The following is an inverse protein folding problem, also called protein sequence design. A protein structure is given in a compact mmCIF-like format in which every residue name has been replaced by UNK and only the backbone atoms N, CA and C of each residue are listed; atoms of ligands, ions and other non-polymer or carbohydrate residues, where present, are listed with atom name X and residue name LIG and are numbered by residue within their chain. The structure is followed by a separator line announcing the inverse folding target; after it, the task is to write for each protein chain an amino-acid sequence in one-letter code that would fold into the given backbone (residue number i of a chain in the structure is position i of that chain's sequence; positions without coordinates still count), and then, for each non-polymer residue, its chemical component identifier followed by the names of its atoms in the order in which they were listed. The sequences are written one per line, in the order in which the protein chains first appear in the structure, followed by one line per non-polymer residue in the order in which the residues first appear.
data_IF_074409731788
#
_entry.id   IF_074409731788
#
_cell.length_a   1.000
_cell.length_b   1.000
_cell.length_c   1.000
_cell.angle_alpha   90.00
_cell.angle_beta   90.00
_cell.angle_gamma   90.00
#
_symmetry.space_group_name_H-M   'P 1'
#
loop_
_entity.id
_entity.type
_entity.pdbx_description
1 polymer ?
#
# COMPACT_ATOMS: atom_id res chain seq x y z
N UNK A 1 37.07 -29.45 20.07
CA UNK A 1 35.23 -29.03 19.58
C UNK A 1 35.26 -27.98 19.06
N UNK A 2 35.09 -28.10 18.18
CA UNK A 2 35.01 -26.76 17.04
C UNK A 2 33.59 -26.34 17.15
N UNK A 3 33.06 -25.12 17.77
CA UNK A 3 31.68 -25.01 17.08
C UNK A 3 31.62 -24.04 16.15
N UNK A 4 32.29 -24.51 14.96
CA UNK A 4 32.30 -24.66 13.29
C UNK A 4 31.28 -25.82 13.17
N UNK A 5 31.73 -27.05 13.36
CA UNK A 5 31.49 -28.08 13.18
C UNK A 5 29.45 -28.17 13.53
N UNK A 6 29.81 -27.88 15.09
CA UNK A 6 28.41 -28.10 15.74
C UNK A 6 27.43 -27.21 14.60
N UNK A 7 27.57 -25.99 13.91
CA UNK A 7 26.72 -25.00 13.25
C UNK A 7 26.39 -25.82 11.60
N UNK A 8 27.56 -26.73 11.27
CA UNK A 8 27.60 -27.14 9.97
C UNK A 8 26.46 -28.37 10.19
N UNK A 9 26.67 -29.02 11.44
CA UNK A 9 25.73 -30.47 11.61
C UNK A 9 24.28 -30.03 12.13
N UNK A 10 23.81 -28.47 12.79
CA UNK A 10 22.61 -28.63 12.76
C UNK A 10 21.96 -27.57 11.56
N UNK A 11 23.19 -27.53 10.93
CA UNK A 11 22.26 -26.91 9.64
C UNK A 11 22.00 -27.78 8.35
N UNK A 12 22.79 -29.18 8.67
CA UNK A 12 23.09 -30.58 7.59
C UNK A 12 21.15 -31.16 8.02
N UNK A 13 21.16 -31.49 9.30
CA UNK A 13 19.77 -32.18 10.24
C UNK A 13 18.42 -31.02 9.83
N UNK A 14 18.94 -29.58 9.78
CA UNK A 14 17.53 -29.13 9.17
C UNK A 14 16.99 -29.08 7.75
N UNK A 15 18.06 -29.17 6.97
CA UNK A 15 17.88 -29.15 5.66
C UNK A 15 17.09 -30.44 5.44
N UNK A 16 17.45 -31.43 6.01
CA UNK A 16 16.91 -32.79 6.24
C UNK A 16 15.03 -33.20 6.46
N UNK A 17 14.91 -32.05 7.33
CA UNK A 17 13.98 -32.22 7.54
C UNK A 17 12.42 -31.16 6.52
N UNK A 18 13.19 -30.58 5.28
CA UNK A 18 12.32 -30.25 4.15
C UNK A 18 11.70 -31.31 3.64
N UNK A 19 10.27 -30.95 3.49
CA UNK A 19 9.51 -32.02 3.03
C UNK A 19 9.70 -31.64 1.16
N UNK A 20 9.50 -32.57 0.47
CA UNK A 20 9.82 -32.06 -1.21
C UNK A 20 8.10 -31.20 -1.79
N UNK A 21 7.72 -31.46 -1.37
CA UNK A 21 6.22 -30.89 -1.64
C UNK A 21 5.94 -29.37 -1.27
N UNK A 22 7.60 -28.54 -0.64
CA UNK A 22 6.91 -27.15 -0.20
C UNK A 22 6.36 -26.24 -1.41
N UNK A 23 6.83 -26.71 -2.95
CA UNK A 23 6.36 -25.78 -4.04
C UNK A 23 4.99 -25.91 -3.75
N UNK A 24 4.32 -26.86 -3.58
CA UNK A 24 2.65 -27.07 -3.50
C UNK A 24 1.85 -26.22 -2.34
N UNK A 25 2.88 -26.65 -1.39
CA UNK A 25 2.47 -25.16 0.27
C UNK A 25 1.78 -23.88 -0.31
N UNK A 26 2.77 -23.15 -0.77
CA UNK A 26 2.42 -21.77 -1.60
C UNK A 26 1.30 -22.23 -2.35
N UNK A 27 1.28 -22.92 -3.59
CA UNK A 27 0.03 -22.75 -4.30
C UNK A 27 -1.30 -23.38 -3.43
N UNK A 28 -1.39 -23.63 -2.37
CA UNK A 28 -2.17 -23.88 -1.32
C UNK A 28 -2.81 -22.75 -0.46
N UNK A 29 -1.35 -22.48 -0.54
CA UNK A 29 -1.91 -20.83 0.28
C UNK A 29 -2.85 -19.71 -0.02
N UNK A 30 -2.46 -19.85 -1.09
CA UNK A 30 -3.17 -18.83 -2.03
C UNK A 30 -3.88 -19.21 -3.01
N UNK A 31 -4.52 -20.51 -2.97
CA UNK A 31 -5.54 -21.14 -4.22
C UNK A 31 -5.57 -21.20 -5.18
N UNK A 32 -4.17 -21.74 -5.93
CA UNK A 32 -3.61 -21.56 -7.17
C UNK A 32 -3.72 -22.88 -7.47
N UNK A 33 -3.77 -24.22 -6.22
CA UNK A 33 -4.37 -25.34 -6.60
C UNK A 33 -5.43 -25.79 -6.92
N UNK A 34 -5.54 -27.07 -7.91
CA UNK A 34 -6.91 -27.23 -8.78
C UNK A 34 -7.49 -28.28 -6.72
N UNK A 35 -8.95 -28.66 -7.16
CA UNK A 35 -9.83 -28.85 -6.22
C UNK A 35 -9.52 -30.24 -5.66
N UNK A 36 -8.21 -31.23 -6.57
CA UNK A 36 -8.22 -32.84 -6.54
C UNK A 36 -6.39 -32.16 -5.59
N UNK A 37 -6.00 -31.83 -6.19
CA UNK A 37 -4.44 -31.28 -5.54
C UNK A 37 -4.87 -30.53 -4.40
N UNK A 38 -5.25 -29.69 -3.99
CA UNK A 38 -6.15 -28.96 -2.60
C UNK A 38 -5.98 -29.84 -1.20
N UNK A 39 -7.11 -30.76 -1.87
CA UNK A 39 -7.96 -32.17 -0.76
C UNK A 39 -6.54 -32.68 -0.56
N UNK A 40 -5.56 -33.20 -1.36
CA UNK A 40 -4.63 -34.32 -1.45
C UNK A 40 -3.49 -33.37 -0.86
N UNK A 41 -3.17 -32.38 -0.76
CA UNK A 41 -2.75 -31.27 0.05
C UNK A 41 -2.54 -30.99 1.00
N UNK A 42 -4.19 -30.99 1.81
CA UNK A 42 -4.63 -30.89 2.93
C UNK A 42 -4.67 -31.82 3.53
N UNK A 43 -4.77 -33.51 3.23
CA UNK A 43 -4.34 -34.59 3.71
C UNK A 43 -3.13 -34.80 3.97
N UNK A 44 -1.88 -34.16 3.57
CA UNK A 44 -0.26 -34.05 3.05
C UNK A 44 -0.04 -33.27 4.76
N UNK A 45 -0.63 -32.18 4.49
CA UNK A 45 -0.61 -31.32 5.89
C UNK A 45 -0.86 -32.17 7.21
N UNK A 46 -1.61 -33.01 7.12
CA UNK A 46 -2.51 -34.05 8.42
C UNK A 46 -1.03 -34.62 8.75
N UNK A 47 -0.19 -35.59 7.77
CA UNK A 47 0.51 -36.55 8.38
C UNK A 47 1.81 -35.45 8.04
N UNK A 48 2.03 -34.59 7.49
CA UNK A 48 3.46 -33.69 7.30
C UNK A 48 3.44 -33.08 8.69
N UNK A 49 4.58 -33.39 9.84
CA UNK A 49 4.82 -31.72 10.66
C UNK A 49 5.98 -30.60 9.63
N UNK A 50 6.55 -30.98 9.03
CA UNK A 50 7.16 -29.72 8.48
C UNK A 50 6.54 -29.16 7.81
N UNK A 51 5.50 -29.55 6.92
CA UNK A 51 4.49 -28.39 6.10
C UNK A 51 3.62 -27.87 7.05
N UNK A 52 2.94 -28.36 7.99
CA UNK A 52 2.04 -28.24 9.23
C UNK A 52 2.70 -27.03 9.95
N UNK A 53 3.80 -27.00 10.37
CA UNK A 53 4.72 -26.01 11.03
C UNK A 53 4.97 -24.73 9.83
N UNK A 54 5.59 -25.05 9.35
CA UNK A 54 5.93 -24.00 7.54
C UNK A 54 4.28 -23.22 7.36
N UNK A 55 3.32 -23.67 7.32
CA UNK A 55 1.79 -23.53 7.25
C UNK A 55 1.38 -22.16 8.54
N UNK A 56 1.89 -22.98 9.54
CA UNK A 56 1.63 -22.02 10.82
C UNK A 56 3.09 -20.69 10.96
N UNK A 57 3.51 -20.99 10.58
CA UNK A 57 4.26 -19.64 10.31
C UNK A 57 4.19 -18.93 9.80
N UNK A 58 3.51 -19.11 8.09
CA UNK A 58 2.99 -17.86 7.33
C UNK A 58 2.10 -17.44 7.83
N UNK A 59 0.87 -18.17 8.61
CA UNK A 59 -0.33 -17.76 8.88
C UNK A 59 0.19 -16.37 10.04
N UNK A 60 1.24 -16.58 10.78
CA UNK A 60 1.39 -15.96 11.95
C UNK A 60 2.03 -14.75 11.60
N UNK A 61 2.89 -14.86 10.55
CA UNK A 61 3.37 -13.71 9.54
C UNK A 61 2.23 -12.70 8.96
N UNK A 62 0.96 -13.36 8.39
CA UNK A 62 0.00 -12.84 7.94
C UNK A 62 -0.80 -12.33 8.68
N UNK A 63 -1.36 -12.58 10.07
CA UNK A 63 -1.61 -11.80 10.83
C UNK A 63 -1.24 -10.63 11.76
N UNK A 64 0.16 -10.81 11.92
CA UNK A 64 1.13 -10.01 12.38
C UNK A 64 0.98 -8.49 11.35
N UNK A 65 1.20 -9.08 9.97
CA UNK A 65 0.69 -7.82 9.17
C UNK A 65 -0.68 -6.83 8.89
N UNK A 66 -1.59 -7.95 9.28
CA UNK A 66 -3.10 -7.39 9.18
C UNK A 66 -3.12 -6.46 10.46
N UNK A 67 -2.70 -6.82 11.95
CA UNK A 67 -2.75 -6.51 12.89
C UNK A 67 -1.92 -4.99 12.78
N UNK A 68 -0.86 -4.77 12.18
CA UNK A 68 0.17 -3.59 11.70
C UNK A 68 -0.82 -2.91 10.55
N UNK A 69 -1.72 -3.33 9.75
CA UNK A 69 -2.66 -2.36 9.02
C UNK A 69 -3.80 -2.15 9.91
N UNK A 70 -4.47 -2.86 10.64
CA UNK A 70 -5.50 -2.49 11.04
C UNK A 70 -5.36 -1.60 12.78
N UNK A 71 -3.93 -1.85 12.74
CA UNK A 71 -3.60 -0.87 14.10
C UNK A 71 -3.35 0.80 13.19
N UNK A 72 -2.28 0.43 12.20
CA UNK A 72 -2.60 1.90 11.16
C UNK A 72 -3.53 2.76 10.77
N UNK A 73 -4.87 1.63 10.13
CA UNK A 73 -5.75 2.24 9.28
C UNK A 73 -7.08 2.46 10.42
N UNK A 74 -7.11 2.14 11.41
CA UNK A 74 -7.73 1.85 12.56
C UNK A 74 -8.26 3.29 13.07
N UNK A 75 -7.06 3.99 13.25
CA UNK A 75 -7.25 5.51 13.10
C UNK A 75 -7.49 6.75 12.23
N UNK A 76 -7.36 6.20 11.28
CA UNK A 76 -8.03 6.62 9.92
C UNK A 76 -9.74 6.35 9.50
N UNK A 77 -9.75 5.06 9.68
CA UNK A 77 -11.29 4.82 9.69
C UNK A 77 -11.96 5.39 10.72
N UNK A 78 -11.28 5.51 12.25
CA UNK A 78 -12.33 6.44 13.02
C UNK A 78 -12.15 7.83 13.01
N UNK A 79 -11.54 8.63 12.26
CA UNK A 79 -11.19 9.25 11.74
C UNK A 79 -12.52 9.86 10.79
N UNK A 80 -12.12 9.07 9.34
CA UNK A 80 -13.07 8.81 8.44
C UNK A 80 -14.36 8.75 8.37
N UNK A 81 -14.89 7.80 9.73
CA UNK A 81 -16.00 7.64 10.49
C UNK A 81 -16.63 8.81 10.94
N UNK A 82 -15.62 9.61 11.89
CA UNK A 82 -16.00 10.60 12.64
C UNK A 82 -16.43 11.78 11.74
N UNK A 83 -15.76 12.05 9.94
CA UNK A 83 -15.71 12.91 9.27
C UNK A 83 -16.90 12.80 8.40
N UNK A 84 -17.40 11.32 8.18
CA UNK A 84 -18.93 11.09 7.09
C UNK A 84 -20.25 11.23 8.16
N UNK A 85 -19.88 10.90 9.62
CA UNK A 85 -21.36 11.44 10.46
C UNK A 85 -21.24 12.73 10.76
N UNK A 86 -20.01 14.28 10.77
CA UNK A 86 -20.07 15.57 10.53
C UNK A 86 -20.59 15.89 9.25
N UNK A 87 -20.47 15.18 7.75
CA UNK A 87 -20.68 15.31 6.57
C UNK A 87 -22.16 15.10 6.35
N UNK A 88 -22.82 14.22 7.09
CA UNK A 88 -24.36 13.94 7.21
C UNK A 88 -25.56 14.90 7.79
N UNK A 89 -24.49 15.60 8.30
CA UNK A 89 -25.56 16.95 8.65
C UNK A 89 -25.71 18.54 8.01
N UNK A 90 -24.53 18.36 7.33
CA UNK A 90 -24.64 19.02 5.65
C UNK A 90 -25.33 19.08 4.85
N UNK A 91 -26.11 18.90 4.64
CA UNK A 91 -27.31 18.82 3.85
C UNK A 91 -27.13 19.83 2.37
N UNK A 92 -27.56 18.86 1.24
CA UNK A 92 -28.85 20.02 0.41
C UNK A 92 -28.17 21.50 -0.01
N UNK A 93 -27.06 21.64 -0.62
CA UNK A 93 -26.89 22.59 -1.32
C UNK A 93 -25.15 22.10 -2.60
N UNK A 94 -25.53 22.08 -3.68
CA UNK A 94 -24.27 22.16 -4.79
C UNK A 94 -25.06 20.79 -5.70
N UNK A 95 -25.90 20.61 -6.25
CA UNK A 95 -26.09 20.02 -7.83
C UNK A 95 -25.22 20.53 -8.89
N UNK A 96 -23.97 21.05 -8.49
CA UNK A 96 -22.64 21.54 -9.10
C UNK A 96 -22.20 20.69 -9.75
N UNK A 97 -21.77 19.50 -8.61
CA UNK A 97 -20.65 18.32 -8.58
C UNK A 97 -20.86 17.41 -9.15
N UNK A 98 -21.50 16.87 -10.49
CA UNK A 98 -21.63 16.06 -10.80
C UNK A 98 -20.42 15.66 -11.22
N UNK A 99 -19.33 16.52 -12.21
CA UNK A 99 -18.31 15.70 -13.21
C UNK A 99 -17.50 15.60 -11.50
N UNK A 100 -17.17 16.78 -10.55
CA UNK A 100 -16.01 16.68 -9.57
C UNK A 100 -16.45 15.57 -8.71
N UNK A 101 -17.83 14.99 -8.31
CA UNK A 101 -18.06 13.71 -7.68
C UNK A 101 -17.47 12.74 -8.16
N UNK A 102 -17.90 12.27 -9.54
CA UNK A 102 -17.20 11.32 -10.49
C UNK A 102 -15.44 11.33 -10.04
N UNK A 103 -14.81 12.39 -9.95
CA UNK A 103 -13.44 12.56 -9.83
C UNK A 103 -13.14 12.44 -8.71
N UNK A 104 -14.32 12.58 -7.72
CA UNK A 104 -13.49 12.67 -6.08
C UNK A 104 -14.08 11.13 -5.95
N UNK A 105 -15.27 10.27 -6.58
CA UNK A 105 -15.21 8.99 -6.50
C UNK A 105 -14.09 7.96 -6.86
N UNK A 106 -13.21 8.28 -7.80
CA UNK A 106 -11.35 7.93 -8.07
C UNK A 106 -10.86 8.46 -7.14
N UNK A 107 -10.68 9.40 -6.72
CA UNK A 107 -9.83 9.72 -5.83
C UNK A 107 -9.91 9.14 -4.20
N UNK A 108 -11.44 8.76 -4.30
CA UNK A 108 -11.67 8.31 -2.92
C UNK A 108 -11.29 6.83 -2.93
N UNK A 109 -11.06 6.14 -4.18
CA UNK A 109 -10.61 4.57 -4.52
C UNK A 109 -8.95 4.76 -4.07
N UNK A 110 -8.55 5.57 -4.74
CA UNK A 110 -6.84 5.95 -4.76
C UNK A 110 -5.97 5.56 -4.14
N UNK A 111 -5.03 4.65 -3.45
CA UNK A 111 -4.04 4.87 -2.60
C UNK A 111 -3.46 5.61 -2.14
N UNK A 112 -3.31 5.55 -0.83
CA UNK A 112 -2.57 6.87 -0.39
C UNK A 112 -1.19 7.49 -0.20
N UNK A 113 -0.57 6.85 -1.41
CA UNK A 113 0.34 7.33 -2.16
C UNK A 113 0.23 8.50 -3.30
N UNK A 114 -1.22 8.62 -3.81
CA UNK A 114 -1.51 9.76 -4.89
C UNK A 114 -2.05 10.79 -3.73
N UNK A 115 -2.37 10.73 -3.12
CA UNK A 115 -2.96 11.75 -2.29
C UNK A 115 -1.21 12.69 -2.07
N UNK A 116 -0.10 12.16 -1.53
CA UNK A 116 0.87 12.89 -1.68
C UNK A 116 1.56 13.53 -2.75
N UNK A 117 1.41 12.79 -3.39
CA UNK A 117 1.55 13.81 -5.44
C UNK A 117 0.79 14.85 -5.42
N UNK A 118 -0.54 14.71 -5.13
CA UNK A 118 -1.00 16.40 -5.62
C UNK A 118 -0.72 17.12 -4.59
N UNK A 119 -0.28 17.00 -3.54
CA UNK A 119 -0.23 18.34 -2.49
C UNK A 119 1.17 18.15 -3.15
N UNK A 120 2.20 17.79 -3.22
CA UNK A 120 3.65 18.04 -4.32
C UNK A 120 3.60 18.65 -5.25
N UNK A 121 2.08 18.25 -6.29
CA UNK A 121 2.38 18.71 -7.34
C UNK A 121 1.85 20.54 -7.43
N UNK A 122 0.94 20.43 -6.20
CA UNK A 122 0.39 21.99 -6.21
C UNK A 122 1.28 22.99 -5.61
N UNK A 123 1.99 22.02 -4.43
CA UNK A 123 2.97 23.45 -4.45
C UNK A 123 4.25 23.46 -5.33
N UNK A 124 4.35 22.57 -5.83
CA UNK A 124 5.43 22.93 -7.19
C UNK A 124 4.73 23.82 -8.40
N UNK A 125 3.50 23.49 -8.31
CA UNK A 125 2.84 24.46 -9.01
C UNK A 125 2.79 25.95 -9.04
N UNK A 126 2.34 26.42 -7.44
CA UNK A 126 3.00 27.38 -6.81
C UNK A 126 3.93 28.09 -6.86
N UNK A 127 5.39 27.35 -6.37
CA UNK A 127 6.51 27.95 -7.20
C UNK A 127 6.62 28.18 -8.23
N UNK A 128 6.08 26.96 -9.43
CA UNK A 128 6.47 27.74 -10.74
C UNK A 128 5.67 29.28 -11.13
N UNK A 129 4.18 28.67 -11.04
CA UNK A 129 3.63 30.50 -11.15
C UNK A 129 4.83 31.62 -10.25
N UNK A 130 4.39 31.61 -8.87
CA UNK A 130 5.24 32.36 -8.69
C UNK A 130 6.84 33.21 -8.94
N UNK A 131 7.16 31.97 -9.33
CA UNK A 131 8.51 32.08 -10.32
C UNK A 131 8.20 32.98 -11.50
N UNK A 132 7.48 32.75 -12.53
CA UNK A 132 7.05 33.01 -13.62
C UNK A 132 6.32 34.20 -13.53
N UNK A 133 5.90 34.65 -12.22
CA UNK A 133 5.27 36.25 -12.35
C UNK A 133 6.67 37.26 -11.80
N UNK A 134 7.47 36.25 -10.88
CA UNK A 134 8.75 37.00 -10.46
C UNK A 134 9.54 37.58 -12.05
N UNK A 135 9.58 36.56 -12.68
CA UNK A 135 10.48 36.98 -13.69
C UNK A 135 9.75 37.64 -14.58
N UNK A 136 8.51 37.36 -15.06
CA UNK A 136 7.96 38.76 -15.89
C UNK A 136 7.70 39.80 -15.63
N UNK A 137 7.46 40.18 -13.93
CA UNK A 137 8.27 41.37 -13.39
C UNK A 137 9.38 41.63 -13.52
N UNK A 138 10.59 41.20 -13.55
CA UNK A 138 11.59 41.48 -13.49
C UNK A 138 11.89 42.02 -14.90
N UNK A 139 11.55 41.47 -16.03
CA UNK A 139 11.11 41.69 -17.58
C UNK A 139 10.33 42.99 -17.54
N UNK A 140 9.95 43.66 -16.57
CA UNK A 140 9.20 45.01 -17.04
C UNK A 140 10.04 45.84 -16.26
N UNK A 141 10.94 46.27 -17.12
CA UNK A 141 11.10 47.86 -16.97
C UNK A 141 11.33 47.91 -18.40
N UNK A 142 10.48 48.80 -18.49
CA UNK A 142 10.56 50.26 -19.31
C UNK A 142 9.34 50.12 -20.47
N UNK A 143 8.30 50.36 -19.95
CA UNK A 143 7.29 51.21 -20.53
C UNK A 143 7.75 52.97 -20.89
N UNK A 144 8.00 52.95 -21.90
CA UNK A 144 7.67 54.05 -22.36
C UNK A 144 8.76 55.20 -22.57
N UNK A 145 10.03 55.48 -23.70
CA UNK A 145 10.71 56.59 -24.03
C UNK A 145 9.67 56.65 -25.35
N UNK A 146 8.73 57.96 -24.83
CA UNK A 146 8.67 59.05 -26.09
C UNK A 146 9.95 59.60 -26.70
N UNK A 147 9.83 59.84 -27.66
CA UNK A 147 11.22 59.87 -28.38
C UNK A 147 10.39 61.04 -29.32
N UNK A 148 10.31 62.60 -28.96
CA UNK A 148 10.03 63.41 -29.70
C UNK A 148 11.21 63.98 -30.20
N UNK A 149 11.11 63.64 -31.52
CA UNK A 149 11.97 64.59 -32.98
C UNK A 149 11.10 64.79 -34.01
#
# INVERSE_FOLDING_TARGET
MNQLEVRANMKEELNTLKCERESELIGFLYGELNEFESRTFARHLSECAACSAELSAFKNIRESVIAWRDESLGGALFAAAATASRAAEVGERRSASSALGALREFFNLSPLWMKGALAFASVLFCLFAGLAIAVLRTTSPASVAVNAN
#
